data_IF_737607918182
#
_entry.id   IF_737607918182
#
_cell.length_a   1.000
_cell.length_b   1.000
_cell.length_c   1.000
_cell.angle_alpha   90.00
_cell.angle_beta   90.00
_cell.angle_gamma   90.00
#
_symmetry.space_group_name_H-M   'P 1'
#
loop_
_entity.id
_entity.type
_entity.pdbx_description
1 polymer ?
#
# COMPACT_ATOMS: atom_id res chain seq x y z
N UNK A 1 20.18 -37.60 66.89
CA UNK A 1 19.25 -38.51 65.80
C UNK A 1 18.57 -37.37 64.74
N UNK A 2 17.43 -37.16 65.31
CA UNK A 2 16.63 -36.47 64.98
C UNK A 2 16.93 -34.89 64.61
N UNK A 3 17.70 -34.08 64.55
CA UNK A 3 18.06 -33.44 64.09
C UNK A 3 18.94 -32.82 62.93
N UNK A 4 19.57 -34.61 62.47
CA UNK A 4 19.94 -34.18 61.31
C UNK A 4 18.66 -34.62 60.37
N UNK A 5 17.90 -35.36 60.01
CA UNK A 5 16.44 -35.28 59.78
C UNK A 5 15.95 -34.62 59.16
N UNK A 6 15.34 -33.59 60.06
CA UNK A 6 14.78 -32.40 59.89
C UNK A 6 15.92 -31.47 58.59
N UNK A 7 16.67 -31.25 58.70
CA UNK A 7 17.44 -30.28 57.99
C UNK A 7 17.25 -30.48 56.65
N UNK A 8 17.44 -31.80 56.68
CA UNK A 8 17.60 -32.84 55.41
C UNK A 8 16.04 -32.94 54.50
N UNK A 9 15.29 -32.79 54.91
CA UNK A 9 13.85 -32.63 54.55
C UNK A 9 13.59 -31.10 54.11
N UNK A 10 13.75 -30.12 55.07
CA UNK A 10 13.36 -28.56 54.85
C UNK A 10 14.35 -28.64 53.88
N UNK A 11 15.57 -28.75 53.77
CA UNK A 11 16.60 -28.50 52.18
C UNK A 11 16.05 -29.19 51.07
N UNK A 12 15.56 -30.16 50.81
CA UNK A 12 14.50 -30.65 50.10
C UNK A 12 12.87 -29.77 49.35
N UNK A 13 12.55 -29.75 50.10
CA UNK A 13 11.48 -28.51 50.38
C UNK A 13 11.46 -28.02 49.92
N UNK A 14 12.73 -27.00 50.31
CA UNK A 14 13.28 -25.50 50.15
C UNK A 14 13.70 -25.68 48.33
N UNK A 15 14.64 -26.41 48.24
CA UNK A 15 15.35 -26.95 46.68
C UNK A 15 13.39 -26.88 45.68
N UNK A 16 12.62 -27.98 46.16
CA UNK A 16 11.45 -28.01 45.07
C UNK A 16 10.62 -27.05 44.78
N UNK A 17 10.74 -25.71 46.23
CA UNK A 17 9.94 -24.83 45.97
C UNK A 17 10.60 -23.48 44.62
N UNK A 18 12.16 -23.72 45.19
CA UNK A 18 13.16 -22.96 43.77
C UNK A 18 13.19 -23.45 42.58
N UNK A 19 12.90 -24.67 42.50
CA UNK A 19 12.61 -25.43 41.28
C UNK A 19 11.51 -25.05 40.67
N UNK A 20 10.17 -25.24 41.51
CA UNK A 20 9.02 -24.98 40.75
C UNK A 20 8.71 -23.16 40.77
N UNK A 21 9.11 -22.67 41.10
CA UNK A 21 9.82 -20.90 41.27
C UNK A 21 10.48 -20.85 39.30
N UNK A 22 11.80 -21.37 39.29
CA UNK A 22 12.13 -21.23 37.68
C UNK A 22 11.74 -21.74 37.17
N UNK A 23 10.68 -22.80 37.25
CA UNK A 23 9.87 -23.08 36.14
C UNK A 23 8.70 -22.66 35.82
N UNK A 24 8.36 -21.55 36.78
CA UNK A 24 7.06 -20.93 36.25
C UNK A 24 7.40 -19.45 35.77
N UNK A 25 8.73 -19.47 36.11
CA UNK A 25 9.27 -18.18 35.46
C UNK A 25 9.61 -18.49 34.27
N UNK A 26 10.24 -19.46 34.23
CA UNK A 26 10.19 -20.25 32.28
C UNK A 26 8.93 -20.08 31.60
N UNK A 27 8.12 -21.01 31.94
CA UNK A 27 6.49 -20.77 31.50
C UNK A 27 5.91 -19.60 31.01
N UNK A 28 6.49 -18.69 32.00
CA UNK A 28 5.86 -17.49 32.10
C UNK A 28 6.45 -16.58 30.69
N UNK A 29 8.17 -16.88 30.39
CA UNK A 29 8.74 -16.07 29.31
C UNK A 29 7.89 -16.96 28.05
N UNK A 30 7.65 -18.34 27.72
CA UNK A 30 7.56 -18.86 26.94
C UNK A 30 5.84 -18.44 26.78
N UNK A 31 4.80 -17.87 27.69
CA UNK A 31 3.82 -17.78 27.33
C UNK A 31 3.78 -16.00 27.22
N UNK A 32 4.48 -15.43 27.20
CA UNK A 32 4.80 -13.79 27.07
C UNK A 32 5.76 -13.82 25.28
N UNK A 33 6.69 -14.91 25.28
CA UNK A 33 6.84 -14.92 23.57
C UNK A 33 5.84 -15.08 22.56
N UNK A 34 5.18 -16.15 23.09
CA UNK A 34 4.23 -16.60 22.58
C UNK A 34 3.16 -15.50 21.96
N UNK A 35 2.73 -14.99 23.20
CA UNK A 35 1.80 -13.81 22.91
C UNK A 35 2.31 -12.74 22.41
N UNK A 36 3.74 -12.43 21.93
CA UNK A 36 4.24 -11.14 21.39
C UNK A 36 4.74 -12.01 20.00
N UNK A 37 4.76 -12.76 19.87
CA UNK A 37 4.39 -13.50 18.31
C UNK A 37 3.59 -13.86 17.76
N UNK A 38 1.91 -13.89 18.62
CA UNK A 38 0.77 -13.57 17.54
C UNK A 38 0.29 -12.38 17.79
N UNK A 39 1.06 -11.08 18.03
CA UNK A 39 0.55 -9.94 18.32
C UNK A 39 1.39 -9.27 17.08
N UNK A 40 2.30 -9.51 16.74
CA UNK A 40 3.27 -9.04 15.78
C UNK A 40 2.43 -9.06 14.72
N UNK A 41 1.54 -9.99 13.99
CA UNK A 41 0.69 -10.50 13.12
C UNK A 41 -0.24 -9.42 12.65
N UNK A 42 -0.65 -8.46 13.45
CA UNK A 42 -1.66 -7.46 13.40
C UNK A 42 -1.12 -5.98 13.22
N UNK A 43 0.41 -5.99 13.15
CA UNK A 43 0.68 -4.28 13.02
C UNK A 43 0.97 -4.25 11.66
N UNK A 44 0.88 -4.86 10.54
CA UNK A 44 1.28 -4.82 8.94
C UNK A 44 0.31 -4.40 8.90
N UNK A 45 -0.02 -3.02 8.85
CA UNK A 45 -1.03 -2.12 8.19
C UNK A 45 -0.60 -2.88 5.97
N UNK A 46 -0.92 -3.19 5.08
CA UNK A 46 -0.67 -3.38 4.48
C UNK A 46 0.10 -1.98 3.74
N UNK A 47 1.63 -1.99 3.74
CA UNK A 47 1.78 -0.32 3.07
C UNK A 47 1.20 -0.87 1.55
N UNK A 48 0.06 -0.21 0.96
CA UNK A 48 -0.36 -0.52 -0.25
C UNK A 48 0.59 0.08 -1.35
N UNK A 49 1.28 -0.84 -2.17
CA UNK A 49 2.58 -1.12 -2.77
C UNK A 49 1.89 -0.78 -3.97
N UNK A 50 2.50 0.19 -4.78
CA UNK A 50 1.91 0.87 -6.30
C UNK A 50 1.35 -0.07 -7.11
N UNK A 51 2.04 -1.26 -6.69
CA UNK A 51 1.79 -2.79 -7.53
C UNK A 51 0.56 -3.11 -7.08
N UNK A 52 -0.11 -3.10 -6.32
CA UNK A 52 -1.76 -3.53 -5.85
C UNK A 52 -2.73 -2.89 -6.49
N UNK A 53 -2.85 -1.50 -6.93
CA UNK A 53 -3.65 -0.54 -7.64
C UNK A 53 -3.37 -0.54 -9.28
N UNK A 54 -3.94 -1.69 -9.47
CA UNK A 54 -4.17 -1.75 -10.91
C UNK A 54 -5.37 -0.55 -11.53
N UNK A 55 -5.23 0.12 -12.15
CA UNK A 55 -5.50 1.06 -13.02
C UNK A 55 -6.43 0.67 -13.87
N UNK A 56 -7.39 0.74 -13.93
CA UNK A 56 -8.75 0.48 -15.08
C UNK A 56 -8.53 1.14 -16.79
N UNK A 57 -8.13 0.27 -17.07
CA UNK A 57 -7.42 1.09 -18.73
C UNK A 57 -8.86 1.44 -19.32
N UNK A 58 -10.32 1.20 -19.25
CA UNK A 58 -11.35 0.74 -19.55
C UNK A 58 -12.58 1.17 -18.67
N UNK A 59 -12.57 2.17 -17.78
CA UNK A 59 -13.28 2.94 -16.83
C UNK A 59 -14.75 3.32 -17.55
N UNK A 60 -14.85 3.61 -18.97
CA UNK A 60 -16.12 3.99 -19.55
C UNK A 60 -16.87 2.78 -19.92
N UNK A 61 -16.01 1.76 -19.80
CA UNK A 61 -17.03 -0.10 -20.07
C UNK A 61 -17.84 -0.06 -18.82
N UNK A 62 -17.30 0.58 -17.66
CA UNK A 62 -18.24 0.12 -16.24
C UNK A 62 -19.87 0.17 -16.13
N UNK A 63 -20.43 0.82 -16.95
CA UNK A 63 -21.60 0.89 -16.60
C UNK A 63 -22.75 0.87 -17.21
N UNK A 64 -22.12 -0.09 -18.73
CA UNK A 64 -23.32 -0.73 -19.84
C UNK A 64 -22.61 -2.29 -20.67
N UNK A 65 -21.20 -2.27 -20.69
CA UNK A 65 -20.88 -3.19 -21.48
C UNK A 65 -19.66 -3.87 -21.13
N UNK A 66 -19.71 -4.17 -19.91
CA UNK A 66 -19.08 -5.65 -19.35
C UNK A 66 -19.36 -6.73 -19.82
N UNK A 67 -20.11 -6.82 -20.50
CA UNK A 67 -20.92 -8.09 -21.19
C UNK A 67 -19.43 -8.13 -22.76
N UNK A 68 -19.16 -7.18 -22.73
CA UNK A 68 -18.51 -7.24 -24.48
C UNK A 68 -16.83 -6.60 -24.07
N UNK A 69 -16.70 -6.90 -22.81
CA UNK A 69 -15.46 -6.59 -22.81
C UNK A 69 -14.32 -8.04 -22.54
N UNK A 70 -13.67 -8.43 -23.43
CA UNK A 70 -12.98 -9.51 -23.76
C UNK A 70 -11.28 -9.28 -23.71
N UNK A 71 -10.53 -10.03 -23.78
CA UNK A 71 -9.16 -10.12 -23.60
C UNK A 71 -8.53 -9.54 -25.13
N UNK A 72 -9.34 -10.01 -26.69
CA UNK A 72 -9.18 -9.05 -27.44
C UNK A 72 -9.49 -7.90 -27.53
N UNK A 73 -10.93 -7.18 -26.99
CA UNK A 73 -10.89 -5.99 -27.40
C UNK A 73 -9.45 -5.01 -25.91
N UNK A 74 -9.32 -5.81 -25.15
CA UNK A 74 -8.41 -5.42 -23.81
C UNK A 74 -6.89 -5.16 -24.79
N UNK A 75 -6.70 -5.99 -25.21
CA UNK A 75 -5.19 -5.69 -25.82
C UNK A 75 -5.25 -4.75 -27.29
N UNK A 76 -6.10 -4.71 -27.83
CA UNK A 76 -6.22 -3.97 -29.11
C UNK A 76 -6.42 -2.46 -28.72
N UNK A 77 -6.72 -2.43 -27.61
CA UNK A 77 -7.14 -0.87 -26.87
C UNK A 77 -5.46 -0.76 -25.67
N UNK A 78 -4.45 -1.62 -26.33
CA UNK A 78 -3.41 -1.44 -25.51
C UNK A 78 -3.27 -1.39 -23.92
N UNK A 79 -3.84 -2.32 -23.51
CA UNK A 79 -4.23 -2.76 -22.24
C UNK A 79 -3.99 -4.06 -21.92
N UNK A 80 -3.38 -4.40 -20.46
CA UNK A 80 -3.04 -5.73 -20.41
C UNK A 80 -4.70 -6.12 -19.23
N UNK A 81 -4.52 -8.05 -20.08
CA UNK A 81 -5.52 -8.40 -20.20
C UNK A 81 -5.27 -9.29 -18.87
N UNK A 82 -6.47 -9.34 -17.61
CA UNK A 82 -6.18 -10.04 -16.56
C UNK A 82 -7.29 -10.97 -16.24
N UNK A 83 -6.97 -12.42 -16.68
CA UNK A 83 -8.31 -12.96 -16.50
C UNK A 83 -8.57 -13.09 -14.88
N UNK A 84 -7.73 -13.62 -13.88
CA UNK A 84 -7.74 -13.80 -12.88
C UNK A 84 -7.88 -12.88 -11.72
N UNK A 85 -8.35 -11.33 -12.33
CA UNK A 85 -8.37 -10.05 -11.46
C UNK A 85 -9.07 -10.64 -9.90
N UNK A 86 -9.05 -9.99 -8.91
CA UNK A 86 -9.65 -10.42 -7.94
C UNK A 86 -11.24 -10.36 -7.83
N UNK A 87 -12.02 -10.34 -7.36
CA UNK A 87 -13.20 -9.53 -7.51
C UNK A 87 -13.16 -7.84 -7.49
N UNK A 88 -14.05 -7.00 -8.05
CA UNK A 88 -14.16 -5.96 -7.89
C UNK A 88 -12.90 -5.50 -8.44
N UNK A 89 -11.83 -6.02 -8.94
CA UNK A 89 -10.93 -5.38 -9.41
C UNK A 89 -11.11 -5.37 -11.25
N UNK A 90 -10.32 -4.27 -11.62
CA UNK A 90 -10.46 -4.62 -13.32
C UNK A 90 -9.41 -5.69 -14.04
N UNK A 91 -10.47 -6.19 -15.18
CA UNK A 91 -9.97 -7.30 -15.52
C UNK A 91 -9.19 -6.84 -17.18
N UNK A 92 -9.20 -5.50 -17.31
CA UNK A 92 -8.25 -5.06 -18.37
C UNK A 92 -7.86 -3.61 -17.62
N UNK A 93 -6.54 -3.88 -17.50
CA UNK A 93 -6.19 -2.76 -16.65
C UNK A 93 -4.85 -1.89 -17.50
N UNK A 94 -4.46 -1.18 -16.81
CA UNK A 94 -3.52 -0.28 -17.50
C UNK A 94 -2.24 -0.83 -17.36
N UNK A 95 -1.22 -0.92 -18.12
CA UNK A 95 0.37 -2.26 -18.67
C UNK A 95 1.05 -1.57 -17.76
N UNK A 96 1.94 -2.77 -16.52
CA UNK A 96 2.17 -2.04 -15.68
C UNK A 96 3.43 -1.90 -16.06
N UNK A 97 4.26 -1.60 -17.45
CA UNK A 97 5.20 -0.68 -18.27
C UNK A 97 4.71 0.59 -19.13
N UNK A 98 3.39 0.80 -19.10
CA UNK A 98 2.89 2.47 -19.01
C UNK A 98 3.65 3.37 -18.37
N UNK A 99 4.17 3.91 -19.53
CA UNK A 99 4.70 5.57 -19.07
C UNK A 99 3.54 6.73 -18.93
N UNK A 100 3.49 7.52 -18.17
CA UNK A 100 2.96 8.80 -18.41
C UNK A 100 3.34 10.00 -18.12
N UNK A 101 3.07 10.79 -17.43
CA UNK A 101 3.45 12.01 -17.46
C UNK A 101 5.25 11.92 -16.98
N UNK A 102 5.98 12.49 -16.99
CA UNK A 102 7.49 12.74 -16.55
C UNK A 102 7.92 14.23 -16.09
N UNK A 103 8.67 14.42 -15.31
CA UNK A 103 8.94 15.72 -14.95
C UNK A 103 10.27 16.55 -16.00
N UNK A 104 10.14 16.99 -16.70
CA UNK A 104 11.13 17.69 -17.44
C UNK A 104 11.55 19.19 -16.38
N UNK A 105 10.85 19.93 -15.59
CA UNK A 105 11.48 20.74 -14.88
C UNK A 105 10.76 20.82 -13.23
N UNK A 106 11.15 21.35 -12.57
CA UNK A 106 11.20 21.78 -11.44
C UNK A 106 11.79 22.63 -10.48
N UNK A 107 11.05 23.78 -9.59
CA UNK A 107 11.44 25.07 -8.60
C UNK A 107 11.45 24.52 -7.58
N UNK A 108 12.19 24.97 -6.24
CA UNK A 108 11.64 25.38 -5.00
C UNK A 108 10.68 26.15 -4.47
N UNK A 109 9.84 26.60 -5.68
CA UNK A 109 8.47 27.56 -6.04
C UNK A 109 7.01 27.39 -5.91
N UNK A 110 7.22 25.81 -5.62
CA UNK A 110 6.68 24.44 -5.55
C UNK A 110 6.13 24.36 -7.28
N UNK A 111 6.59 25.16 -8.70
CA UNK A 111 6.22 25.09 -9.93
C UNK A 111 7.03 23.94 -10.45
N UNK A 112 6.50 23.20 -11.39
CA UNK A 112 6.95 22.34 -12.07
C UNK A 112 6.19 21.98 -13.78
N UNK A 113 7.19 21.56 -14.79
CA UNK A 113 6.48 21.42 -16.51
C UNK A 113 6.68 19.99 -16.37
N UNK A 114 5.79 19.18 -16.44
CA UNK A 114 5.23 17.46 -17.09
C UNK A 114 5.55 17.51 -18.37
N UNK A 115 6.28 16.42 -19.16
CA UNK A 115 5.96 15.89 -20.02
C UNK A 115 5.19 14.60 -20.47
N UNK A 116 4.53 14.04 -21.89
CA UNK A 116 4.24 12.87 -21.82
C UNK A 116 4.54 11.92 -22.51
N UNK A 117 5.47 11.04 -21.66
CA UNK A 117 5.82 10.11 -22.59
C UNK A 117 5.31 8.34 -22.43
N UNK A 118 4.25 8.42 -22.73
CA UNK A 118 3.19 7.37 -23.11
C UNK A 118 2.81 7.27 -24.17
N UNK A 119 1.85 6.01 -23.76
CA UNK A 119 1.15 5.54 -25.72
C UNK A 119 -0.41 6.46 -24.94
N UNK A 120 -0.84 7.10 -25.87
CA UNK A 120 -2.33 8.06 -25.84
C UNK A 120 -3.50 6.59 -25.95
N UNK A 121 -4.13 6.80 -24.81
CA UNK A 121 -5.31 5.95 -24.69
C UNK A 121 -6.85 6.88 -24.81
N UNK A 122 -6.49 7.70 -24.64
CA UNK A 122 -8.35 8.42 -24.32
C UNK A 122 -7.98 9.79 -25.59
N UNK A 123 -7.37 10.04 -26.37
CA UNK A 123 -7.06 10.85 -27.52
C UNK A 123 -5.59 11.79 -27.26
N UNK A 124 -5.57 13.06 -27.21
CA UNK A 124 -4.43 13.57 -27.16
C UNK A 124 -3.92 13.73 -25.91
N UNK A 125 -2.52 13.53 -25.73
CA UNK A 125 -1.98 14.32 -24.55
C UNK A 125 -1.78 15.65 -24.57
N UNK A 126 -2.14 16.21 -23.70
CA UNK A 126 -1.89 17.53 -23.18
C UNK A 126 -0.28 17.67 -22.71
N UNK A 127 0.52 18.11 -23.66
CA UNK A 127 1.64 18.45 -23.80
C UNK A 127 2.52 19.83 -24.38
N UNK A 128 2.75 20.61 -23.02
CA UNK A 128 3.84 20.57 -21.73
C UNK A 128 2.09 20.73 -20.59
N UNK A 129 2.47 19.96 -19.68
CA UNK A 129 1.26 20.10 -18.06
C UNK A 129 2.26 21.35 -17.49
N UNK A 130 1.87 22.30 -16.67
CA UNK A 130 2.65 22.90 -16.01
C UNK A 130 1.50 22.30 -14.60
N UNK A 131 2.16 22.80 -13.48
CA UNK A 131 2.05 22.33 -12.31
C UNK A 131 2.20 23.73 -11.25
N UNK A 132 1.62 23.90 -10.10
CA UNK A 132 1.88 25.05 -9.12
C UNK A 132 1.18 24.45 -7.77
N UNK A 133 1.87 24.35 -6.65
CA UNK A 133 1.84 23.49 -5.43
C UNK A 133 2.06 25.08 -4.74
N UNK A 134 0.46 25.03 -4.44
CA UNK A 134 0.80 26.35 -3.22
C UNK A 134 0.36 26.04 -1.74
N UNK A 135 0.41 26.66 -0.96
CA UNK A 135 -0.11 26.52 0.45
C UNK A 135 -0.75 28.01 0.18
N UNK A 136 -2.53 27.49 0.58
CA UNK A 136 -3.57 28.43 0.24
C UNK A 136 -3.67 28.58 2.08
N UNK A 137 -3.59 28.16 2.63
CA UNK A 137 -3.51 28.19 4.56
C UNK A 137 -2.82 27.37 5.48
N UNK A 138 -2.82 26.98 6.56
CA UNK A 138 -2.20 26.49 7.50
C UNK A 138 -2.27 25.10 7.41
N UNK A 139 -3.39 24.37 6.78
CA UNK A 139 -4.13 23.21 6.72
C UNK A 139 -4.83 23.01 5.51
N UNK A 140 -4.31 24.16 4.07
CA UNK A 140 -4.78 23.83 2.97
C UNK A 140 -3.59 23.54 1.85
N UNK A 141 -3.15 22.87 1.07
CA UNK A 141 -2.55 22.42 0.58
C UNK A 141 -2.97 22.52 -0.86
N UNK A 142 -2.78 23.10 -1.88
CA UNK A 142 -3.49 22.78 -3.53
C UNK A 142 -2.27 22.60 -4.69
N UNK A 143 -2.45 21.80 -5.54
CA UNK A 143 -2.25 21.41 -6.20
C UNK A 143 -2.74 21.66 -7.34
N UNK A 144 -2.15 22.23 -8.58
CA UNK A 144 -2.92 23.09 -9.68
C UNK A 144 -2.46 22.16 -11.23
N UNK A 145 -2.86 21.31 -11.74
CA UNK A 145 -2.42 21.15 -13.33
C UNK A 145 -2.85 21.50 -14.44
N UNK A 146 -2.57 22.14 -15.11
CA UNK A 146 -2.99 23.11 -16.11
C UNK A 146 -2.24 22.53 -17.09
N UNK A 147 -2.99 23.23 -18.27
CA UNK A 147 -1.97 23.57 -19.61
C UNK A 147 -2.45 25.00 -19.78
N UNK A 148 -0.62 24.94 -20.17
CA UNK A 148 -0.20 26.54 -19.72
C UNK A 148 -0.43 27.10 -20.98
N UNK A 149 -0.92 26.52 -22.16
CA UNK A 149 -0.98 27.21 -23.29
C UNK A 149 -2.89 27.25 -23.74
N UNK A 150 -3.33 26.37 -23.47
CA UNK A 150 -5.17 26.82 -23.33
C UNK A 150 -5.53 26.68 -22.33
N UNK A 151 -6.82 28.05 -21.68
CA UNK A 151 -7.66 27.90 -21.19
C UNK A 151 -8.62 26.98 -21.31
N UNK A 152 -8.49 25.81 -20.11
CA UNK A 152 -9.79 25.28 -19.75
C UNK A 152 -11.02 25.07 -18.99
N UNK A 153 -11.81 24.53 -18.79
CA UNK A 153 -12.98 24.46 -17.82
C UNK A 153 -12.07 24.81 -16.66
N UNK A 154 -12.67 25.65 -16.09
CA UNK A 154 -12.35 26.06 -14.21
C UNK A 154 -13.60 25.86 -13.69
N UNK A 155 -14.25 25.01 -12.88
CA UNK A 155 -15.71 24.96 -11.94
C UNK A 155 -15.06 25.67 -10.77
N UNK A 156 -15.55 26.90 -10.83
CA UNK A 156 -15.99 27.91 -9.57
C UNK A 156 -16.87 27.37 -8.12
#
# INVERSE_FOLDING_TARGET
MARRVLSLVASRLQSNRSILNVLAFALLIILIALAIWLSVDQLDHPSIRRSDVAGDCVPHYHDQLLEHLDAQLCQKLGCSWQPEAPAGAPKCQIPADHTGYSVDFRNDAGQATLTYDGEEFYGPAVEPLAVNLSVVDDNIFRITIYDPNEKRYVEG
#
